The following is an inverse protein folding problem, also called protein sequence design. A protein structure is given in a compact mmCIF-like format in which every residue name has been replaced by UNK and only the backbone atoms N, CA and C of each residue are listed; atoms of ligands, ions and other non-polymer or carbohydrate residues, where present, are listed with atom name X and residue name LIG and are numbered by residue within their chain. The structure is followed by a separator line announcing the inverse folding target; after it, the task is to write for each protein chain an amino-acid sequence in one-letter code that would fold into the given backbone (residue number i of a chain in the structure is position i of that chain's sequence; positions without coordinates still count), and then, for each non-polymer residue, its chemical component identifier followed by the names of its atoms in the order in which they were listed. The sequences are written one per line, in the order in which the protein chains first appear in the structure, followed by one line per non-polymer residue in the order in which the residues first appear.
data_IF_976322631973
#
_entry.id   IF_976322631973
#
_cell.length_a   1.000
_cell.length_b   1.000
_cell.length_c   1.000
_cell.angle_alpha   90.00
_cell.angle_beta   90.00
_cell.angle_gamma   90.00
#
_symmetry.space_group_name_H-M   'P 1'
#
loop_
_entity.id
_entity.type
_entity.pdbx_description
1 polymer ?
#
# COMPACT_ATOMS: atom_id res chain seq x y z
N UNK A 1 1.63 8.27 -31.59
CA UNK A 1 0.23 7.64 -30.92
C UNK A 1 1.35 5.73 -30.07
N UNK A 2 1.67 6.20 -29.06
CA UNK A 2 2.13 4.95 -28.31
C UNK A 2 0.98 4.73 -27.24
N UNK A 3 0.17 3.59 -27.28
CA UNK A 3 -0.13 2.72 -26.32
C UNK A 3 0.71 2.31 -25.50
N UNK A 4 1.97 2.26 -24.69
CA UNK A 4 2.82 1.76 -23.83
C UNK A 4 0.75 1.13 -22.71
N UNK A 5 0.47 -0.10 -22.84
CA UNK A 5 -0.52 -0.60 -21.52
C UNK A 5 0.22 -0.02 -20.39
N UNK A 6 -0.91 -0.10 -19.50
CA UNK A 6 -0.85 -0.40 -18.04
C UNK A 6 0.41 -1.86 -17.72
N UNK A 7 1.27 -0.95 -17.48
CA UNK A 7 1.93 -2.59 -16.81
C UNK A 7 1.70 -2.64 -15.53
N UNK A 8 0.22 -3.69 -15.73
CA UNK A 8 -0.19 -4.54 -14.77
C UNK A 8 0.91 -4.79 -13.78
N UNK A 9 -0.13 -4.40 -12.38
CA UNK A 9 0.06 -4.97 -11.22
C UNK A 9 0.74 -6.15 -11.21
N UNK A 10 2.28 -5.24 -10.87
CA UNK A 10 3.02 -6.35 -10.31
C UNK A 10 2.92 -7.83 -10.11
N UNK A 11 2.98 -8.97 -11.36
CA UNK A 11 2.16 -9.94 -10.84
C UNK A 11 3.40 -10.76 -9.47
N UNK A 12 2.02 -10.33 -8.82
CA UNK A 12 2.26 -11.73 -7.88
C UNK A 12 3.70 -12.40 -7.51
N UNK A 13 4.39 -12.01 -6.79
CA UNK A 13 5.48 -12.49 -6.58
C UNK A 13 6.27 -13.48 -7.02
N UNK A 14 7.63 -13.18 -7.81
CA UNK A 14 8.06 -13.65 -7.92
C UNK A 14 9.88 -12.89 -8.63
N UNK A 15 10.25 -12.46 -7.89
CA UNK A 15 12.22 -11.91 -8.90
C UNK A 15 12.09 -10.65 -9.77
N UNK A 16 11.90 -9.80 -9.13
CA UNK A 16 12.76 -8.40 -9.51
C UNK A 16 12.16 -7.60 -8.46
N UNK A 17 13.18 -7.00 -7.42
CA UNK A 17 12.78 -5.88 -6.81
C UNK A 17 13.92 -4.86 -7.50
N UNK A 18 12.14 -3.96 -8.56
CA UNK A 18 12.83 -2.87 -9.11
C UNK A 18 12.47 -1.60 -7.83
N UNK A 19 13.64 -0.89 -7.47
CA UNK A 19 13.14 -0.08 -6.32
C UNK A 19 12.95 1.10 -7.20
N UNK A 20 11.46 1.80 -6.84
CA UNK A 20 10.98 3.04 -7.15
C UNK A 20 11.48 3.78 -6.62
N UNK A 21 11.84 4.82 -6.12
CA UNK A 21 12.26 5.62 -4.62
C UNK A 21 11.66 7.01 -4.60
N UNK A 22 11.05 7.06 -5.94
CA UNK A 22 9.78 8.63 -5.88
C UNK A 22 8.55 8.46 -5.50
N UNK A 23 7.86 9.30 -4.76
CA UNK A 23 6.61 8.56 -4.60
C UNK A 23 5.77 10.05 -6.12
N UNK A 24 4.66 9.25 -6.79
CA UNK A 24 4.07 10.14 -7.34
C UNK A 24 2.71 10.13 -6.48
N UNK A 25 2.31 11.53 -7.73
CA UNK A 25 1.04 12.35 -7.12
C UNK A 25 -0.21 11.33 -6.27
N UNK A 26 -0.36 10.22 -6.95
CA UNK A 26 -1.29 9.30 -6.37
C UNK A 26 -0.69 8.85 -4.78
N UNK A 27 -0.03 8.37 -5.33
CA UNK A 27 0.57 8.20 -4.13
C UNK A 27 0.92 8.95 -2.87
N UNK A 28 1.20 10.01 -3.30
CA UNK A 28 1.10 11.43 -1.95
C UNK A 28 -0.12 11.78 -1.46
N UNK A 29 -1.32 11.56 -2.73
CA UNK A 29 -2.63 11.82 -2.15
C UNK A 29 -3.41 10.78 -1.62
N UNK A 30 -2.85 9.58 -1.59
CA UNK A 30 -3.27 8.18 -0.83
C UNK A 30 -2.63 8.43 0.42
N UNK A 31 -1.17 8.65 0.87
CA UNK A 31 -0.91 9.09 2.21
C UNK A 31 -1.56 9.99 3.02
N UNK A 32 -1.96 11.22 2.32
CA UNK A 32 -2.44 12.18 2.86
C UNK A 32 -4.07 11.76 3.26
N UNK A 33 -4.54 10.85 2.71
CA UNK A 33 -6.15 10.45 2.73
C UNK A 33 -6.13 9.11 4.19
N UNK A 34 -5.18 8.21 4.30
CA UNK A 34 -4.46 7.48 5.20
C UNK A 34 -4.65 8.58 6.21
N UNK A 35 -3.87 9.30 6.67
CA UNK A 35 -4.15 10.13 7.36
C UNK A 35 -4.87 11.62 7.88
N UNK A 36 -6.14 11.39 6.60
CA UNK A 36 -7.01 12.00 6.97
C UNK A 36 -8.41 11.77 8.13
N UNK A 37 -9.28 12.59 8.89
CA UNK A 37 -9.90 12.00 9.45
C UNK A 37 -11.49 13.08 9.33
N UNK A 38 -12.36 12.52 9.25
CA UNK A 38 -12.70 10.99 8.96
C UNK A 38 -11.70 10.52 7.91
N UNK A 39 -11.53 8.95 7.86
CA UNK A 39 -10.98 8.03 7.22
C UNK A 39 -12.33 7.72 6.10
N UNK A 40 -11.55 8.15 4.40
CA UNK A 40 -12.55 7.46 3.43
C UNK A 40 -12.87 5.98 3.32
N UNK A 41 -13.84 6.09 2.94
CA UNK A 41 -14.54 4.69 2.79
C UNK A 41 -14.01 3.84 1.25
N UNK A 42 -13.54 4.87 0.58
CA UNK A 42 -13.36 4.18 -1.23
C UNK A 42 -11.68 4.39 -1.51
N UNK A 43 -10.90 3.99 0.03
CA UNK A 43 -9.69 3.96 -0.49
C UNK A 43 -9.42 1.80 -1.41
N UNK A 44 -8.75 2.31 -1.64
CA UNK A 44 -8.18 0.85 -2.68
C UNK A 44 -6.82 0.20 -1.94
N UNK A 45 -6.89 -1.07 -1.53
CA UNK A 45 -5.59 -1.66 -0.97
C UNK A 45 -4.60 -1.61 -1.94
N UNK A 46 -4.48 -1.60 -3.69
CA UNK A 46 -3.53 -1.44 -5.04
C UNK A 46 -2.87 0.10 -4.51
N UNK A 47 -3.78 0.67 -3.82
CA UNK A 47 -3.11 2.34 -4.01
C UNK A 47 -2.25 2.28 -2.46
N UNK A 48 -2.66 1.44 -1.62
CA UNK A 48 -2.04 1.64 -0.21
C UNK A 48 -0.80 0.67 -0.68
N UNK A 49 -1.20 -0.68 -1.26
CA UNK A 49 0.36 -1.19 -1.77
C UNK A 49 1.47 -0.77 -2.56
N UNK A 50 0.86 0.40 -3.62
CA UNK A 50 2.03 1.10 -3.80
C UNK A 50 2.07 2.44 -3.21
N UNK A 51 1.89 2.89 -2.29
CA UNK A 51 2.23 3.63 -1.36
C UNK A 51 3.65 3.00 -0.10
N UNK A 52 2.78 1.70 0.04
CA UNK A 52 4.30 1.57 1.05
C UNK A 52 5.49 1.02 0.42
N UNK A 53 5.12 -0.10 -1.44
CA UNK A 53 6.31 0.24 -2.18
C UNK A 53 6.99 1.16 -2.38
N UNK A 54 6.79 2.21 -2.54
CA UNK A 54 7.55 3.77 -2.83
C UNK A 54 8.22 3.87 -1.47
N UNK A 55 7.43 3.97 -0.47
CA UNK A 55 8.21 4.17 0.75
C UNK A 55 9.38 2.88 1.39
N UNK A 56 9.74 2.14 0.08
CA UNK A 56 10.37 1.00 0.67
C UNK A 56 9.75 0.14 1.62
N UNK A 57 8.89 -0.61 1.71
CA UNK A 57 8.34 -1.54 1.98
C UNK A 57 8.51 -3.22 1.50
N UNK A 58 8.86 -3.90 1.99
CA UNK A 58 8.73 -5.58 1.68
C UNK A 58 7.39 -5.88 2.24
N UNK A 59 6.61 -6.49 0.98
CA UNK A 59 5.18 -6.70 1.71
C UNK A 59 5.58 -8.71 1.04
N UNK A 60 4.90 -9.21 1.55
CA UNK A 60 5.14 -10.65 1.56
C UNK A 60 3.34 -10.79 1.76
N UNK A 61 3.01 -11.83 0.85
CA UNK A 61 1.56 -12.55 1.00
C UNK A 61 1.51 -13.85 1.66
N UNK A 62 0.56 -14.09 2.52
CA UNK A 62 0.56 -15.51 3.79
C UNK A 62 -0.38 -16.47 2.92
N UNK A 63 -0.92 -17.71 3.71
CA UNK A 63 -2.29 -18.35 3.62
C UNK A 63 -3.17 -17.77 3.61
N UNK A 64 -3.88 -17.61 2.57
CA UNK A 64 -5.61 -16.83 2.02
C UNK A 64 -4.81 -15.18 2.12
N UNK A 65 -6.19 -14.90 2.46
CA UNK A 65 -5.63 -12.86 2.23
C UNK A 65 -4.89 -12.29 3.48
N UNK A 66 -4.31 -12.94 3.78
CA UNK A 66 -3.01 -12.18 4.84
C UNK A 66 -1.60 -11.57 4.26
N UNK A 67 -1.99 -10.46 4.58
CA UNK A 67 -0.49 -9.51 3.83
C UNK A 67 0.11 -9.03 4.97
N UNK A 68 1.64 -9.72 5.29
CA UNK A 68 2.50 -8.95 5.80
C UNK A 68 3.59 -7.84 5.19
N UNK A 69 3.63 -6.95 6.13
CA UNK A 69 4.03 -5.81 5.54
C UNK A 69 5.88 -5.77 6.54
N UNK A 70 7.14 -5.18 5.87
CA UNK A 70 7.88 -4.53 7.03
C UNK A 70 8.34 -2.89 6.10
N UNK A 71 8.21 -2.05 7.36
CA UNK A 71 8.86 -0.92 6.34
C UNK A 71 9.57 -0.32 7.87
N UNK A 72 10.74 0.26 7.40
CA UNK A 72 11.41 0.85 8.48
C UNK A 72 11.72 -0.09 9.47
N UNK A 73 11.97 -1.18 9.66
CA UNK A 73 11.77 -2.37 10.59
C UNK A 73 10.29 -2.53 11.46
N UNK A 74 9.22 -1.65 11.28
CA UNK A 74 8.05 -2.16 11.73
C UNK A 74 7.58 -3.07 10.96
N UNK A 75 6.61 -4.02 11.44
CA UNK A 75 5.82 -4.72 10.79
C UNK A 75 4.89 -4.54 10.95
N UNK A 76 3.67 -4.92 9.74
CA UNK A 76 2.40 -4.62 9.69
C UNK A 76 1.90 -6.30 9.26
N UNK A 77 0.53 -6.60 9.68
CA UNK A 77 -0.12 -7.82 9.32
C UNK A 77 -1.91 -7.18 8.93
N UNK A 78 -2.29 -6.95 8.03
CA UNK A 78 -3.06 -6.86 7.10
C UNK A 78 -4.06 -8.29 6.05
N UNK A 79 -5.03 -7.83 5.93
CA UNK A 79 -6.22 -8.50 5.33
C UNK A 79 -6.30 -7.70 4.18
N UNK A 80 -5.86 -8.66 2.96
CA UNK A 80 -6.60 -8.03 1.68
C UNK A 80 -8.70 -8.61 1.51
N UNK A 81 -8.99 -7.46 1.03
CA UNK A 81 -10.03 -7.36 0.93
C UNK A 81 -10.20 -8.59 0.12
N UNK A 82 -11.13 -9.65 -0.57
CA UNK A 82 -11.56 -10.39 -1.29
C UNK A 82 -12.98 -10.47 -2.00
N UNK A 83 -13.14 -10.11 -3.18
CA UNK A 83 -11.81 -9.92 -4.28
C UNK A 83 -10.97 -9.04 -4.00
N UNK A 84 -9.83 -9.00 -4.88
CA UNK A 84 -8.53 -8.45 -5.02
C UNK A 84 -8.93 -7.29 -6.01
N UNK A 85 -8.68 -6.06 -5.37
CA UNK A 85 -9.23 -4.82 -5.93
C UNK A 85 -10.17 -4.28 -5.19
N UNK A 86 -11.46 -4.41 -4.01
CA UNK A 86 -12.00 -3.87 -3.38
C UNK A 86 -11.23 -2.53 -2.55
N UNK A 87 -12.48 -1.93 -2.21
CA UNK A 87 -12.09 -0.94 -0.98
C UNK A 87 -12.12 -1.38 0.24
N UNK A 88 -11.30 -1.17 0.75
CA UNK A 88 -9.88 -1.17 2.08
C UNK A 88 -11.32 -0.73 3.09
N UNK A 89 -11.41 -1.46 4.34
CA UNK A 89 -12.74 -1.27 5.78
C UNK A 89 -11.89 -0.16 6.40
N UNK A 90 -11.89 0.94 7.00
CA UNK A 90 -11.74 1.80 7.83
C UNK A 90 -10.43 1.40 8.66
N UNK A 91 -10.96 0.10 9.44
CA UNK A 91 -10.24 -0.90 10.41
C UNK A 91 -8.85 -0.98 9.35
N UNK A 92 -8.51 -1.69 8.84
CA UNK A 92 -7.15 -2.03 7.84
C UNK A 92 -6.48 -0.42 7.67
N UNK A 93 -6.98 0.72 7.30
CA UNK A 93 -6.87 1.95 6.84
C UNK A 93 -6.07 2.32 7.96
N UNK A 94 -6.64 2.62 9.68
CA UNK A 94 -6.25 2.49 10.74
C UNK A 94 -5.03 2.16 10.95
N UNK A 95 -4.84 0.73 10.61
CA UNK A 95 -3.81 -0.15 10.87
C UNK A 95 -2.79 0.08 9.92
N UNK A 96 -2.85 0.73 8.91
CA UNK A 96 -2.30 1.28 7.82
C UNK A 96 -1.41 2.22 8.56
N UNK A 97 -2.06 3.42 9.07
CA UNK A 97 -1.89 4.68 9.51
C UNK A 97 -0.75 4.06 10.47
N UNK A 98 -1.30 3.52 11.71
CA UNK A 98 -0.12 3.17 12.50
C UNK A 98 1.13 2.79 11.74
N UNK A 99 0.72 1.96 11.45
CA UNK A 99 2.41 1.37 10.49
C UNK A 99 3.53 2.24 10.05
N UNK A 100 2.12 3.15 9.48
CA UNK A 100 3.21 4.70 8.46
C UNK A 100 3.79 5.21 10.05
N UNK A 101 3.25 5.59 10.79
CA UNK A 101 3.12 6.50 11.84
C UNK A 101 4.73 5.85 12.69
N UNK A 102 4.92 4.25 13.32
CA UNK A 102 5.56 4.22 13.82
C UNK A 102 6.72 3.44 12.78
N UNK A 103 6.99 3.86 11.64
CA UNK A 103 7.86 4.26 10.68
C UNK A 103 8.41 5.28 10.20
N UNK A 104 7.80 6.45 10.90
CA UNK A 104 8.57 7.90 11.04
C UNK A 104 7.74 8.22 9.69
N UNK A 105 6.52 7.76 9.07
CA UNK A 105 6.30 8.25 8.04
C UNK A 105 5.42 9.07 8.35
N UNK A 106 5.00 10.39 7.69
CA UNK A 106 4.07 11.47 7.84
C UNK A 106 3.37 11.77 6.13
N UNK A 107 2.61 12.56 6.36
CA UNK A 107 2.23 13.43 5.37
C UNK A 107 2.77 14.41 5.47
N UNK A 108 3.41 15.16 4.45
CA UNK A 108 3.72 16.64 4.61
C UNK A 108 3.11 17.59 4.34
#
# INVERSE_FOLDING_TARGET
MSKTLDDDIILRYHKKVVYKTDMNHKQSATLKEIFATPVPSDLKWRDIESLLISKGAVITEGRGSRVRVRLNGEKGLFHEPHPTGKNVCKCTVKEVRRLLENAGISPE
#
